data_IF_342029683541
#
_entry.id   IF_342029683541
#
_cell.length_a   1.000
_cell.length_b   1.000
_cell.length_c   1.000
_cell.angle_alpha   90.00
_cell.angle_beta   90.00
_cell.angle_gamma   90.00
#
_symmetry.space_group_name_H-M   'P 1'
#
loop_
_entity.id
_entity.type
_entity.pdbx_description
1 polymer ?
#
# COMPACT_ATOMS: atom_id res chain seq x y z
N UNK A 1 -29.17 35.00 7.38
CA UNK A 1 -28.61 33.85 8.72
C UNK A 1 -30.12 33.91 8.73
N UNK A 2 -30.15 32.11 9.29
CA UNK A 2 -31.45 31.94 9.47
C UNK A 2 -31.15 31.72 10.84
N UNK A 3 -32.18 32.60 12.01
CA UNK A 3 -31.88 32.23 13.16
C UNK A 3 -32.55 31.13 13.48
N UNK A 4 -31.42 30.42 14.68
CA UNK A 4 -31.99 29.06 15.20
C UNK A 4 -31.66 27.67 15.00
N UNK A 5 -30.53 27.13 14.18
CA UNK A 5 -30.39 25.58 14.30
C UNK A 5 -28.43 26.30 14.72
N UNK A 6 -29.28 24.85 15.87
CA UNK A 6 -28.08 24.78 16.11
C UNK A 6 -26.36 24.33 15.91
N UNK A 7 -25.51 24.67 16.40
CA UNK A 7 -24.55 24.55 15.49
C UNK A 7 -24.22 23.12 15.68
N UNK A 8 -24.02 22.50 14.51
CA UNK A 8 -23.57 21.17 14.31
C UNK A 8 -23.09 20.95 15.61
N UNK A 9 -23.77 19.44 16.63
CA UNK A 9 -22.54 19.07 17.75
C UNK A 9 -20.37 18.77 17.05
N UNK A 10 -19.55 19.65 17.82
CA UNK A 10 -18.37 19.05 17.04
C UNK A 10 -18.40 17.61 17.17
N UNK A 11 -17.52 16.96 16.08
CA UNK A 11 -17.48 15.51 15.72
C UNK A 11 -16.68 14.78 16.88
N UNK A 12 -16.98 13.65 17.59
CA UNK A 12 -15.90 13.01 19.05
C UNK A 12 -14.83 12.76 17.85
N UNK A 13 -14.31 12.38 16.73
CA UNK A 13 -13.53 12.18 16.32
C UNK A 13 -12.23 13.04 16.41
N UNK A 14 -11.06 13.14 16.84
CA UNK A 14 -10.28 13.39 16.88
C UNK A 14 -9.65 13.43 15.46
N UNK A 15 -9.15 15.00 15.16
CA UNK A 15 -7.82 15.22 13.64
C UNK A 15 -6.32 14.63 14.22
N UNK A 16 -6.10 14.57 15.50
CA UNK A 16 -4.91 14.05 15.74
C UNK A 16 -4.27 12.42 15.83
N UNK A 17 -5.67 12.28 16.24
CA UNK A 17 -5.65 10.71 15.67
C UNK A 17 -5.44 9.91 14.40
N UNK A 18 -5.94 10.37 14.01
CA UNK A 18 -6.48 10.20 12.38
C UNK A 18 -4.68 10.64 11.78
N UNK A 19 -4.54 11.84 11.79
CA UNK A 19 -3.16 12.05 11.16
C UNK A 19 -2.15 11.00 12.43
N UNK A 20 -1.94 10.46 13.16
CA UNK A 20 -1.52 9.78 13.76
C UNK A 20 -1.33 8.55 13.01
N UNK A 21 -2.65 7.89 12.93
CA UNK A 21 -2.86 6.49 12.20
C UNK A 21 -2.49 6.47 10.54
N UNK A 22 -2.87 7.56 9.86
CA UNK A 22 -2.33 7.98 8.65
C UNK A 22 -0.57 8.01 8.37
N UNK A 23 0.32 8.45 9.49
CA UNK A 23 1.83 8.52 9.62
C UNK A 23 2.34 6.89 9.73
N UNK A 24 1.39 6.48 11.04
CA UNK A 24 1.82 5.42 11.38
C UNK A 24 1.43 4.13 10.31
N UNK A 25 0.69 4.03 10.18
CA UNK A 25 -0.57 2.63 9.58
C UNK A 25 -0.94 3.55 8.03
N UNK A 26 -0.11 4.27 7.60
CA UNK A 26 -0.46 4.73 6.47
C UNK A 26 -0.60 3.88 5.16
N UNK A 27 0.25 3.13 4.82
CA UNK A 27 0.48 1.91 4.26
C UNK A 27 -0.79 1.05 4.10
N UNK A 28 -1.61 0.76 5.21
CA UNK A 28 -2.69 -0.07 5.52
C UNK A 28 -4.31 0.56 4.93
N UNK A 29 -3.93 2.34 4.91
CA UNK A 29 -5.11 2.92 5.13
C UNK A 29 -6.58 3.30 6.27
N UNK A 30 -5.48 2.88 6.90
CA UNK A 30 -6.39 2.51 8.99
C UNK A 30 -7.13 3.65 9.14
N UNK A 31 -6.53 4.96 8.58
CA UNK A 31 -6.67 6.17 8.66
C UNK A 31 -8.18 6.54 8.12
N UNK A 32 -8.54 6.33 6.90
CA UNK A 32 -9.60 6.29 6.46
C UNK A 32 -10.41 5.78 6.66
N UNK A 33 -10.62 4.11 7.33
CA UNK A 33 -11.10 3.59 8.11
C UNK A 33 -11.84 4.45 9.07
N UNK A 34 -10.90 4.99 9.87
CA UNK A 34 -11.12 5.49 11.31
C UNK A 34 -12.30 7.11 11.07
N UNK A 35 -11.68 7.85 9.74
CA UNK A 35 -12.30 8.61 9.51
C UNK A 35 -13.92 8.57 8.51
N UNK A 36 -14.22 7.35 8.45
CA UNK A 36 -15.34 6.90 8.07
C UNK A 36 -15.41 6.87 6.35
N UNK A 37 -14.09 7.34 5.68
CA UNK A 37 -14.32 7.36 4.03
C UNK A 37 -13.61 6.26 4.07
N UNK A 38 -14.59 5.00 3.28
CA UNK A 38 -14.57 3.42 3.42
C UNK A 38 -13.98 2.84 2.03
N UNK A 39 -14.20 4.09 0.95
CA UNK A 39 -13.83 4.09 -0.62
C UNK A 39 -12.14 4.12 -0.97
N UNK A 40 -11.81 4.67 -0.24
CA UNK A 40 -10.11 5.01 -0.15
C UNK A 40 -9.56 4.43 -0.14
N UNK A 41 -10.30 3.49 1.71
CA UNK A 41 -9.79 2.64 2.51
C UNK A 41 -9.88 1.05 2.03
N UNK A 42 -10.78 0.88 1.27
CA UNK A 42 -10.53 -0.34 0.57
C UNK A 42 -9.64 -0.66 -0.22
N UNK A 43 -10.06 0.68 -1.45
CA UNK A 43 -8.46 0.90 -2.48
C UNK A 43 -7.54 0.25 -2.23
N UNK A 44 -7.01 1.36 -0.83
CA UNK A 44 -5.74 1.61 -0.29
C UNK A 44 -5.43 0.16 -0.03
N UNK A 45 -6.27 -1.21 0.40
CA UNK A 45 -6.19 -2.07 0.87
C UNK A 45 -6.16 -3.05 -0.36
N UNK A 46 -6.54 -2.96 -1.37
CA UNK A 46 -6.64 -3.98 -2.44
C UNK A 46 -4.96 -3.49 -3.42
N UNK A 47 -5.20 -2.39 -3.10
CA UNK A 47 -3.26 -2.09 -3.98
C UNK A 47 -2.32 -2.79 -3.37
N UNK A 48 -2.72 -2.52 -1.86
CA UNK A 48 -1.66 -3.22 -0.99
C UNK A 48 -1.14 -4.59 -0.75
N UNK A 49 -2.36 -5.28 -1.26
CA UNK A 49 -2.58 -6.74 -1.03
C UNK A 49 -1.52 -7.10 -2.63
N UNK A 50 -2.33 -6.38 -3.99
CA UNK A 50 -1.86 -6.74 -5.53
C UNK A 50 -0.39 -6.10 -5.05
N UNK A 51 0.18 -5.18 -4.67
CA UNK A 51 1.52 -4.84 -4.33
C UNK A 51 2.60 -6.29 -3.46
N UNK A 52 1.90 -6.46 -2.48
CA UNK A 52 2.73 -7.63 -2.11
C UNK A 52 2.97 -8.64 -2.90
N UNK A 53 1.56 -9.20 -3.17
CA UNK A 53 1.32 -10.29 -4.91
C UNK A 53 3.01 -10.21 -5.84
N UNK A 54 2.63 -9.19 -6.23
CA UNK A 54 3.64 -8.89 -7.24
C UNK A 54 4.69 -8.74 -6.73
N UNK A 55 5.33 -8.21 -5.53
CA UNK A 55 6.41 -8.47 -5.13
C UNK A 55 7.25 -9.80 -4.76
N UNK A 56 6.64 -10.22 -4.17
CA UNK A 56 6.23 -11.81 -4.02
C UNK A 56 6.60 -12.82 -5.25
N UNK A 57 5.85 -12.68 -6.07
CA UNK A 57 6.18 -13.33 -7.24
C UNK A 57 7.19 -12.97 -7.97
N UNK A 58 7.99 -12.03 -8.04
CA UNK A 58 9.07 -11.21 -8.52
C UNK A 58 10.08 -11.64 -7.78
N UNK A 59 10.15 -11.72 -6.47
CA UNK A 59 11.55 -12.29 -5.69
C UNK A 59 11.28 -14.17 -6.03
N UNK A 60 10.17 -14.30 -5.75
CA UNK A 60 9.78 -16.33 -5.99
C UNK A 60 10.38 -16.39 -7.47
N UNK A 61 10.43 -15.68 -8.51
CA UNK A 61 10.96 -15.97 -9.76
C UNK A 61 12.61 -15.60 -10.05
N UNK A 62 13.30 -14.41 -9.34
CA UNK A 62 14.29 -14.14 -9.23
C UNK A 62 15.12 -15.12 -8.24
N UNK A 63 14.76 -15.91 -7.52
CA UNK A 63 15.22 -17.28 -6.31
C UNK A 63 15.35 -18.02 -7.45
N UNK A 64 13.92 -18.38 -7.91
CA UNK A 64 14.11 -19.86 -9.00
C UNK A 64 15.03 -19.68 -9.65
N UNK A 65 15.46 -18.76 -10.44
CA UNK A 65 16.82 -18.98 -11.53
C UNK A 65 18.32 -19.02 -10.94
N UNK A 66 18.55 -19.00 -9.98
CA UNK A 66 19.80 -18.98 -9.36
C UNK A 66 19.93 -20.52 -9.35
N UNK A 67 19.33 -21.27 -8.95
CA UNK A 67 19.17 -22.44 -8.72
C UNK A 67 20.70 -23.40 -9.91
N UNK A 68 21.36 -23.56 -9.64
CA UNK A 68 22.53 -24.84 -10.19
C UNK A 68 21.92 -26.11 -10.33
N UNK A 69 21.80 -26.34 -11.42
CA UNK A 69 21.24 -27.76 -11.29
C UNK A 69 22.40 -28.53 -11.72
N UNK A 70 22.56 -30.35 -11.01
CA UNK A 70 23.48 -31.06 -11.57
C UNK A 70 22.84 -32.24 -12.31
N UNK A 71 23.10 -32.13 -13.31
CA UNK A 71 22.23 -32.73 -14.76
C UNK A 71 22.74 -33.93 -14.90
N UNK A 72 22.89 -35.56 -14.52
CA UNK A 72 23.26 -36.45 -14.74
C UNK A 72 23.28 -37.36 -16.30
N UNK A 73 24.02 -37.37 -17.41
CA UNK A 73 23.72 -37.85 -18.61
C UNK A 73 23.89 -39.46 -18.43
N UNK A 74 23.01 -40.02 -19.02
CA UNK A 74 23.08 -41.60 -19.46
C UNK A 74 24.52 -42.27 -19.26
N UNK A 75 25.43 -41.81 -20.12
CA UNK A 75 26.67 -41.56 -19.69
C UNK A 75 27.41 -41.81 -18.54
N UNK A 76 26.52 -41.02 -17.53
CA UNK A 76 27.97 -40.83 -16.10
C UNK A 76 28.44 -39.64 -16.11
N UNK A 77 28.31 -38.95 -17.68
CA UNK A 77 29.24 -37.74 -17.08
C UNK A 77 27.72 -36.91 -16.27
N UNK A 78 28.44 -35.64 -15.28
CA UNK A 78 27.62 -34.78 -14.37
C UNK A 78 27.91 -33.08 -15.11
N UNK A 79 27.12 -32.39 -15.02
CA UNK A 79 27.36 -31.49 -16.39
C UNK A 79 26.38 -30.55 -15.42
N UNK A 80 27.10 -29.26 -14.91
CA UNK A 80 26.45 -27.88 -14.41
C UNK A 80 25.66 -27.24 -15.39
N UNK A 81 24.33 -26.84 -14.59
CA UNK A 81 23.30 -25.89 -15.42
C UNK A 81 23.35 -24.77 -14.84
N UNK A 82 23.71 -23.49 -15.88
CA UNK A 82 24.00 -22.49 -15.74
C UNK A 82 22.59 -21.72 -15.08
N UNK A 83 22.72 -20.91 -14.15
CA UNK A 83 21.61 -20.12 -14.11
C UNK A 83 20.79 -19.24 -15.34
N UNK A 84 19.47 -19.41 -15.10
CA UNK A 84 18.83 -18.86 -16.24
C UNK A 84 18.79 -17.03 -15.70
N UNK A 85 19.56 -16.83 -16.42
CA UNK A 85 19.38 -15.47 -16.54
C UNK A 85 18.16 -14.97 -16.67
N UNK A 86 17.35 -15.08 -17.61
CA UNK A 86 16.10 -14.44 -17.96
C UNK A 86 15.42 -13.97 -17.04
N UNK A 87 15.24 -15.28 -16.37
CA UNK A 87 14.11 -15.28 -14.95
C UNK A 87 14.14 -14.81 -13.68
N UNK A 88 16.21 -14.91 -13.27
CA UNK A 88 16.71 -13.71 -13.08
C UNK A 88 16.11 -12.50 -12.92
N UNK A 89 16.58 -11.74 -14.31
CA UNK A 89 16.36 -10.44 -14.65
C UNK A 89 14.76 -10.35 -14.86
N UNK A 90 14.20 -11.27 -14.92
CA UNK A 90 12.32 -10.74 -14.87
C UNK A 90 11.91 -11.28 -13.62
N UNK A 91 11.79 -11.96 -13.02
CA UNK A 91 11.83 -11.66 -11.56
C UNK A 91 12.27 -10.70 -10.95
N UNK A 92 12.89 -9.85 -11.05
CA UNK A 92 13.72 -8.85 -10.34
C UNK A 92 13.59 -7.53 -10.94
N UNK A 93 13.20 -7.48 -12.32
CA UNK A 93 12.28 -6.62 -12.69
C UNK A 93 10.46 -6.21 -12.24
N UNK A 94 10.13 -7.41 -12.43
CA UNK A 94 8.89 -7.69 -11.54
C UNK A 94 8.88 -7.04 -9.81
N UNK A 95 9.84 -7.40 -9.26
CA UNK A 95 10.11 -7.16 -7.98
C UNK A 95 10.20 -5.72 -8.06
N UNK A 96 11.17 -4.98 -8.48
CA UNK A 96 11.34 -3.20 -8.62
C UNK A 96 10.09 -3.12 -9.41
N UNK A 97 9.77 -3.08 -9.73
CA UNK A 97 7.82 -3.18 -10.35
C UNK A 97 7.17 -2.80 -9.36
N UNK A 98 7.15 -3.85 -8.04
CA UNK A 98 6.35 -3.88 -6.80
C UNK A 98 6.72 -2.78 -6.19
N UNK A 99 8.04 -2.23 -5.99
CA UNK A 99 8.59 -1.53 -4.67
C UNK A 99 8.17 -0.10 -5.58
N UNK A 100 8.35 0.56 -6.95
CA UNK A 100 7.79 1.37 -7.30
C UNK A 100 6.12 1.89 -7.35
N UNK A 101 5.69 0.40 -7.08
CA UNK A 101 4.21 0.60 -6.86
C UNK A 101 3.77 1.03 -5.12
N UNK A 102 4.87 0.33 -4.58
CA UNK A 102 4.72 0.59 -3.16
C UNK A 102 5.20 2.16 -2.76
N UNK A 103 5.87 2.67 -3.36
CA UNK A 103 6.74 3.92 -3.17
C UNK A 103 5.24 5.38 -3.70
N UNK A 104 4.44 4.81 -4.75
CA UNK A 104 3.20 5.53 -5.25
C UNK A 104 1.95 5.29 -4.28
N UNK A 105 2.12 4.21 -3.40
CA UNK A 105 1.26 3.98 -2.33
C UNK A 105 1.53 4.69 -1.04
N UNK A 106 2.95 4.74 -0.93
CA UNK A 106 3.49 5.95 0.33
C UNK A 106 3.24 7.37 0.04
N UNK A 107 2.86 8.01 -1.36
CA UNK A 107 3.20 8.69 -1.96
C UNK A 107 1.02 9.31 -1.53
N UNK A 108 0.83 8.37 -1.97
CA UNK A 108 -0.73 8.44 -2.04
C UNK A 108 -1.32 8.93 -0.25
N UNK A 109 -0.33 7.72 0.49
CA UNK A 109 -0.74 8.20 2.15
C UNK A 109 -0.78 9.66 2.34
N UNK A 110 0.88 9.97 1.94
CA UNK A 110 1.34 11.40 2.61
C UNK A 110 0.71 12.28 2.34
N UNK A 111 0.00 11.98 1.14
CA UNK A 111 -1.17 13.36 0.37
C UNK A 111 -2.55 13.14 1.42
N UNK A 112 -2.96 11.95 1.54
CA UNK A 112 -3.77 12.42 2.80
C UNK A 112 -3.73 12.45 3.98
N UNK A 113 -2.36 12.29 4.60
CA UNK A 113 -1.91 12.86 5.72
C UNK A 113 -1.90 14.48 5.78
N UNK A 114 -1.54 14.51 4.81
CA UNK A 114 -1.60 16.18 4.37
C UNK A 114 -3.21 16.97 4.22
N UNK A 115 -3.81 16.34 3.75
CA UNK A 115 -4.94 16.72 3.85
C UNK A 115 -5.50 16.33 5.14
N UNK A 116 -5.56 15.78 6.32
CA UNK A 116 -6.27 15.42 7.32
C UNK A 116 -5.79 16.59 8.27
N UNK A 117 -4.38 16.96 8.21
CA UNK A 117 -3.85 17.90 8.93
C UNK A 117 -4.47 19.32 8.25
N UNK A 118 -4.70 19.41 7.49
CA UNK A 118 -5.11 20.92 6.62
C UNK A 118 -6.64 20.55 6.60
N UNK A 119 -7.66 19.88 7.19
CA UNK A 119 -8.79 19.26 7.00
C UNK A 119 -9.55 19.76 6.15
N UNK A 120 -9.16 19.51 4.69
CA UNK A 120 -9.41 19.93 3.42
C UNK A 120 -10.21 18.55 2.75
N UNK A 121 -11.14 19.21 2.07
CA UNK A 121 -12.21 18.79 1.55
C UNK A 121 -12.50 17.58 2.22
N UNK A 122 -12.90 16.28 1.58
CA UNK A 122 -13.60 15.54 2.33
C UNK A 122 -13.01 14.78 3.31
N UNK A 123 -11.78 15.38 3.80
CA UNK A 123 -11.14 15.02 5.16
C UNK A 123 -11.01 15.76 6.42
N UNK A 124 -12.05 16.98 6.26
CA UNK A 124 -12.28 17.98 7.18
C UNK A 124 -13.72 17.68 7.93
N UNK A 125 -14.69 16.76 7.26
CA UNK A 125 -15.90 16.14 7.89
C UNK A 125 -15.94 14.55 7.76
N UNK A 126 -16.43 14.26 9.24
CA UNK A 126 -16.80 13.06 9.87
C UNK A 126 -17.75 12.41 8.86
N UNK A 127 -18.33 11.05 9.10
CA UNK A 127 -19.33 10.09 8.62
C UNK A 127 -20.25 10.68 8.61
N UNK A 128 -20.78 11.58 9.87
CA UNK A 128 -21.92 12.04 10.22
C UNK A 128 -22.00 13.50 9.90
N UNK A 129 -21.19 14.44 9.09
CA UNK A 129 -21.24 15.57 8.76
C UNK A 129 -20.78 16.75 9.63
N UNK A 130 -19.98 16.05 11.01
CA UNK A 130 -19.68 17.29 11.55
C UNK A 130 -17.98 17.24 11.78
N UNK A 131 -18.01 18.70 11.44
CA UNK A 131 -16.11 19.07 11.47
C UNK A 131 -14.98 18.28 12.47
N UNK A 132 -14.21 17.85 12.00
CA UNK A 132 -13.36 17.23 12.75
C UNK A 132 -12.16 17.88 13.93
N UNK A 133 -12.41 17.93 15.07
CA UNK A 133 -12.14 18.72 15.72
C UNK A 133 -10.64 18.50 16.31
#
# INVERSE_FOLDING_TARGET
>A
MYPGYPAPPPSTKKKVVAALLAFFLGGTGAHNFYIGNKGCAIAQLIFLIVTWVIVIVGYSLAIAGTGTEMVRTYSGDTYYVDEDADMIIGGGLLAILGYLMMGALWIWTMVEFIMILTSSGRYGRDREGYMLV
#
